data_IF_680708557775
#
_entry.id   IF_680708557775
#
_cell.length_a   1.000
_cell.length_b   1.000
_cell.length_c   1.000
_cell.angle_alpha   90.00
_cell.angle_beta   90.00
_cell.angle_gamma   90.00
#
_symmetry.space_group_name_H-M   'P 1'
#
loop_
_entity.id
_entity.type
_entity.pdbx_description
1 polymer ?
#
# COMPACT_ATOMS: atom_id res chain seq x y z
N UNK A 1 31.71 -29.38 15.64
CA UNK A 1 32.33 -30.86 16.13
C UNK A 1 31.55 -31.49 17.15
N UNK A 2 31.04 -32.83 16.84
CA UNK A 2 30.19 -33.57 18.25
C UNK A 2 30.85 -34.84 18.56
N UNK A 3 32.03 -34.48 18.65
CA UNK A 3 32.87 -36.49 19.04
C UNK A 3 32.49 -36.88 20.46
N UNK A 4 32.10 -37.72 20.82
CA UNK A 4 31.80 -38.24 21.72
C UNK A 4 30.78 -38.13 22.58
N UNK A 5 29.55 -37.59 21.70
CA UNK A 5 28.14 -37.52 22.47
C UNK A 5 26.92 -38.10 21.51
N UNK A 6 25.59 -39.10 22.29
CA UNK A 6 25.00 -38.98 21.16
C UNK A 6 23.97 -38.11 21.26
N UNK A 7 23.80 -37.79 20.33
CA UNK A 7 22.66 -36.19 20.03
C UNK A 7 21.43 -36.77 19.11
N UNK A 8 20.26 -36.62 19.78
CA UNK A 8 19.19 -37.16 19.32
C UNK A 8 18.73 -35.66 18.35
N UNK A 9 17.87 -35.21 17.42
CA UNK A 9 17.72 -34.38 17.40
C UNK A 9 16.42 -34.30 16.12
N UNK A 10 15.20 -33.63 16.75
CA UNK A 10 14.15 -33.28 15.63
C UNK A 10 14.24 -32.63 14.48
N UNK A 11 14.23 -33.03 13.37
CA UNK A 11 14.13 -31.75 12.48
C UNK A 11 12.87 -31.48 11.91
N UNK A 12 12.86 -30.03 11.68
CA UNK A 12 11.54 -29.96 10.31
C UNK A 12 12.33 -29.45 9.33
N UNK A 13 13.45 -29.48 8.89
CA UNK A 13 14.20 -28.69 7.65
C UNK A 13 15.19 -29.74 7.52
N UNK A 14 15.09 -30.70 6.77
CA UNK A 14 15.51 -31.81 6.24
C UNK A 14 16.90 -31.87 5.40
N UNK A 15 17.14 -30.45 5.46
CA UNK A 15 18.64 -29.75 4.99
C UNK A 15 19.61 -29.99 6.07
N UNK A 16 19.18 -30.07 7.06
CA UNK A 16 19.81 -30.31 8.20
C UNK A 16 19.92 -31.70 9.21
N UNK A 17 19.21 -32.42 8.34
CA UNK A 17 19.61 -34.25 8.47
C UNK A 17 20.78 -34.61 7.78
N UNK A 18 20.88 -34.16 6.82
CA UNK A 18 21.62 -34.61 5.26
C UNK A 18 22.65 -35.13 5.75
N UNK A 19 23.43 -34.81 6.79
CA UNK A 19 24.89 -34.85 7.03
C UNK A 19 24.98 -36.11 8.76
N UNK A 20 24.00 -36.67 8.97
CA UNK A 20 23.78 -37.21 10.13
C UNK A 20 23.97 -38.46 9.96
N UNK A 21 24.62 -39.69 10.78
CA UNK A 21 25.22 -41.14 10.92
C UNK A 21 23.71 -41.88 10.86
N UNK A 22 22.63 -41.90 11.32
CA UNK A 22 21.56 -42.47 11.14
C UNK A 22 19.75 -41.93 11.19
N UNK A 23 18.92 -41.62 10.31
CA UNK A 23 18.24 -41.08 10.22
C UNK A 23 17.00 -41.77 10.89
N UNK A 24 15.88 -41.39 11.55
CA UNK A 24 14.76 -42.67 11.89
C UNK A 24 13.28 -41.33 11.29
N UNK A 25 12.60 -42.21 10.40
CA UNK A 25 11.37 -41.52 10.20
C UNK A 25 10.12 -42.12 10.62
N UNK A 26 9.42 -41.47 11.57
CA UNK A 26 8.10 -41.52 11.73
C UNK A 26 6.67 -41.29 10.78
N UNK A 27 5.83 -42.12 11.37
CA UNK A 27 4.54 -42.03 10.72
C UNK A 27 3.54 -42.70 11.94
N UNK A 28 2.60 -41.95 12.15
CA UNK A 28 1.64 -42.02 12.97
C UNK A 28 1.86 -43.02 14.11
N UNK A 29 3.01 -42.66 14.83
CA UNK A 29 3.74 -42.76 16.03
C UNK A 29 4.32 -44.03 15.86
N UNK A 30 4.51 -44.78 14.69
CA UNK A 30 5.79 -45.47 14.42
C UNK A 30 6.87 -45.47 13.38
N UNK A 31 7.88 -46.09 13.79
CA UNK A 31 9.18 -45.78 13.14
C UNK A 31 8.73 -46.57 11.75
N UNK A 32 9.18 -46.02 10.38
CA UNK A 32 8.46 -46.54 8.93
C UNK A 32 9.70 -47.21 7.94
N UNK A 33 10.31 -46.30 8.37
CA UNK A 33 12.27 -45.57 7.77
C UNK A 33 13.39 -45.56 8.91
N UNK A 34 14.02 -46.68 8.47
CA UNK A 34 15.57 -46.16 8.96
C UNK A 34 16.82 -46.21 8.65
N UNK A 35 17.98 -45.58 8.07
CA UNK A 35 18.92 -45.66 7.60
C UNK A 35 20.03 -44.21 7.28
N UNK A 36 20.76 -44.32 6.55
CA UNK A 36 21.16 -43.20 6.20
C UNK A 36 21.00 -42.47 5.02
N UNK A 37 21.21 -41.12 4.98
CA UNK A 37 20.58 -40.69 3.81
C UNK A 37 20.64 -41.12 2.12
N UNK A 38 21.81 -41.52 1.94
CA UNK A 38 22.00 -41.86 0.53
C UNK A 38 20.75 -43.42 0.32
N UNK A 39 20.86 -44.20 1.08
CA UNK A 39 20.04 -45.55 1.62
C UNK A 39 18.52 -45.35 1.32
N UNK A 40 17.94 -44.35 2.31
CA UNK A 40 16.70 -43.95 2.06
C UNK A 40 16.33 -43.25 0.97
N UNK A 41 17.31 -42.47 0.09
CA UNK A 41 16.79 -41.72 -1.27
C UNK A 41 17.03 -42.91 -2.24
N UNK A 42 17.57 -43.96 -1.87
CA UNK A 42 17.50 -45.27 -2.94
C UNK A 42 16.24 -45.77 -3.19
N UNK A 43 15.12 -46.37 -1.91
CA UNK A 43 14.47 -46.67 -1.72
C UNK A 43 12.86 -46.45 -2.24
N UNK A 44 13.25 -45.29 -2.72
CA UNK A 44 12.40 -43.68 -2.95
C UNK A 44 10.79 -43.97 -1.99
N UNK A 45 11.22 -44.14 -0.53
CA UNK A 45 10.21 -44.17 0.33
C UNK A 45 9.38 -42.82 0.59
N UNK A 46 9.03 -42.57 2.17
CA UNK A 46 8.41 -41.58 2.82
C UNK A 46 9.29 -40.71 2.58
N UNK A 47 10.47 -40.81 3.24
CA UNK A 47 12.05 -39.92 3.56
C UNK A 47 12.21 -38.59 2.38
N UNK A 48 12.07 -40.18 0.47
CA UNK A 48 12.35 -39.01 -0.51
C UNK A 48 11.17 -38.39 -1.05
N UNK A 49 10.06 -38.33 -0.73
CA UNK A 49 9.00 -37.75 -0.83
C UNK A 49 9.05 -36.75 -0.22
N UNK A 50 9.11 -36.51 1.20
CA UNK A 50 9.20 -34.93 2.04
C UNK A 50 10.43 -34.54 1.70
N UNK A 51 11.63 -34.35 1.53
CA UNK A 51 12.93 -34.18 0.57
C UNK A 51 12.52 -33.40 -0.23
N UNK A 52 12.15 -33.78 -1.63
CA UNK A 52 11.74 -33.88 -2.70
C UNK A 52 10.32 -32.40 -2.30
N UNK A 53 9.60 -32.48 -1.69
CA UNK A 53 8.02 -31.59 -1.49
C UNK A 53 9.21 -30.72 -0.96
N UNK A 54 9.83 -30.80 0.25
CA UNK A 54 10.89 -29.20 0.59
C UNK A 54 12.13 -28.42 -0.35
N UNK A 55 12.11 -29.25 -1.53
CA UNK A 55 13.26 -28.93 -2.41
C UNK A 55 12.66 -27.83 -3.63
N UNK A 56 11.01 -28.60 -4.00
CA UNK A 56 10.36 -28.07 -4.50
C UNK A 56 9.65 -26.22 -4.10
N UNK A 57 9.55 -26.52 -2.73
CA UNK A 57 9.12 -25.47 -2.04
C UNK A 57 10.70 -24.20 -1.82
N UNK A 58 11.42 -24.68 -2.18
CA UNK A 58 12.68 -23.98 -2.07
C UNK A 58 13.30 -23.12 -3.81
N UNK A 59 12.59 -24.13 -4.11
CA UNK A 59 12.68 -23.63 -5.42
C UNK A 59 11.62 -22.66 -6.29
N UNK A 60 10.46 -23.08 -6.04
CA UNK A 60 9.18 -22.21 -6.05
C UNK A 60 9.68 -20.80 -5.75
N UNK A 61 10.43 -20.52 -3.99
CA UNK A 61 10.30 -19.27 -3.79
C UNK A 61 11.56 -18.74 -4.01
N UNK A 62 12.51 -19.22 -4.80
CA UNK A 62 13.92 -18.61 -5.32
C UNK A 62 13.06 -18.37 -6.70
N UNK A 63 12.68 -18.61 -7.38
CA UNK A 63 12.20 -18.32 -8.34
C UNK A 63 11.41 -16.80 -8.26
N UNK A 64 11.21 -16.77 -7.34
CA UNK A 64 9.83 -15.51 -7.45
C UNK A 64 11.13 -14.56 -6.58
N UNK A 65 12.38 -14.80 -6.91
CA UNK A 65 13.71 -13.51 -6.46
C UNK A 65 14.20 -13.23 -7.87
N UNK A 66 14.83 -14.42 -8.85
CA UNK A 66 15.74 -13.91 -9.63
C UNK A 66 15.30 -14.99 -11.01
N UNK A 67 15.22 -14.10 -11.82
CA UNK A 67 15.66 -14.28 -13.38
C UNK A 67 14.94 -13.31 -14.62
N UNK A 68 15.98 -12.35 -14.91
CA UNK A 68 15.65 -12.42 -16.11
C UNK A 68 17.07 -12.79 -17.47
N UNK A 69 17.29 -13.48 -17.85
CA UNK A 69 18.20 -13.87 -19.39
C UNK A 69 18.45 -15.70 -19.38
N UNK A 70 17.44 -16.45 -19.71
CA UNK A 70 18.14 -17.34 -20.69
C UNK A 70 19.78 -18.09 -20.77
N UNK A 71 19.91 -19.13 -21.08
CA UNK A 71 20.63 -19.84 -22.05
C UNK A 71 20.76 -21.54 -21.76
N UNK A 72 19.78 -22.24 -23.05
CA UNK A 72 20.45 -23.54 -23.13
C UNK A 72 20.48 -24.82 -21.55
N UNK A 73 19.60 -25.69 -21.69
CA UNK A 73 19.57 -27.15 -23.48
C UNK A 73 18.65 -27.84 -23.22
N UNK A 74 18.80 -28.35 -24.73
CA UNK A 74 17.06 -28.34 -24.72
C UNK A 74 17.48 -30.09 -24.41
N UNK A 75 16.15 -30.80 -24.13
CA UNK A 75 15.50 -32.02 -23.88
C UNK A 75 14.16 -31.82 -23.38
N UNK A 76 12.57 -30.55 -23.59
CA UNK A 76 12.24 -31.20 -22.74
C UNK A 76 10.67 -30.49 -23.45
N UNK A 77 10.98 -30.10 -24.35
CA UNK A 77 9.91 -29.24 -25.69
C UNK A 77 8.78 -30.23 -26.00
N UNK A 78 8.58 -31.06 -26.28
CA UNK A 78 7.61 -31.79 -26.31
C UNK A 78 6.06 -32.62 -25.34
N UNK A 79 6.21 -32.36 -24.52
CA UNK A 79 5.67 -32.65 -23.49
C UNK A 79 5.02 -31.62 -23.05
N UNK A 80 5.63 -30.66 -23.13
CA UNK A 80 5.16 -29.28 -22.44
C UNK A 80 3.79 -28.38 -23.29
N UNK A 81 3.69 -28.82 -24.87
CA UNK A 81 2.17 -27.76 -25.41
C UNK A 81 0.71 -28.41 -25.36
N UNK A 82 1.07 -30.05 -24.64
CA UNK A 82 -0.01 -30.75 -24.96
C UNK A 82 -0.88 -30.49 -23.31
N UNK A 83 -0.21 -30.36 -22.77
CA UNK A 83 -0.85 -29.94 -21.33
C UNK A 83 -0.61 -28.47 -21.16
N UNK A 84 -0.16 -27.32 -21.22
CA UNK A 84 -1.10 -25.82 -21.74
C UNK A 84 -2.11 -26.08 -22.37
N UNK A 85 -2.43 -26.70 -23.27
CA UNK A 85 -3.87 -26.66 -24.07
C UNK A 85 -4.90 -26.81 -23.46
N UNK A 86 -4.46 -27.93 -22.98
CA UNK A 86 -5.98 -28.54 -21.86
C UNK A 86 -5.91 -27.56 -20.90
N UNK A 87 -4.97 -26.59 -19.99
CA UNK A 87 -5.29 -25.87 -18.81
C UNK A 87 -5.63 -24.42 -19.35
N UNK A 88 -5.17 -23.85 -20.74
CA UNK A 88 -5.78 -22.64 -20.78
C UNK A 88 -7.49 -23.01 -21.25
N UNK A 89 -7.74 -24.50 -21.76
CA UNK A 89 -9.66 -24.87 -22.16
C UNK A 89 -9.78 -24.73 -20.86
N UNK A 90 -9.68 -25.45 -19.87
CA UNK A 90 -10.00 -25.29 -18.46
C UNK A 90 -10.32 -23.72 -17.78
N UNK A 91 -8.99 -23.20 -18.03
CA UNK A 91 -8.86 -21.52 -17.20
C UNK A 91 -10.17 -20.62 -18.30
N UNK A 92 -9.99 -21.16 -20.21
CA UNK A 92 -11.08 -20.36 -20.25
C UNK A 92 -12.43 -20.11 -20.08
N UNK A 93 -12.62 -22.05 -19.73
CA UNK A 93 -14.18 -22.03 -19.31
C UNK A 93 -14.44 -21.73 -17.91
N UNK A 94 -13.37 -21.97 -16.98
CA UNK A 94 -13.31 -21.04 -15.34
C UNK A 94 -13.86 -19.76 -15.50
N UNK A 95 -13.03 -18.88 -16.45
CA UNK A 95 -13.63 -17.64 -16.49
C UNK A 95 -15.05 -17.82 -17.70
N UNK A 96 -15.61 -18.52 -17.90
CA UNK A 96 -16.41 -18.30 -18.64
C UNK A 96 -18.09 -18.35 -18.32
N UNK A 97 -17.95 -19.41 -16.97
CA UNK A 97 -19.12 -20.10 -16.91
C UNK A 97 -19.55 -18.89 -15.36
N UNK A 98 -20.72 -18.28 -15.41
CA UNK A 98 -21.31 -17.79 -14.24
C UNK A 98 -22.20 -18.97 -13.54
N UNK A 99 -21.54 -19.63 -12.42
CA UNK A 99 -21.69 -20.55 -11.57
C UNK A 99 -22.02 -20.47 -10.49
N UNK A 100 -23.73 -19.71 -9.87
CA UNK A 100 -24.05 -19.63 -8.66
C UNK A 100 -23.36 -20.52 -7.54
N UNK A 101 -23.54 -20.12 -5.82
CA UNK A 101 -23.01 -20.50 -4.89
C UNK A 101 -21.71 -20.14 -4.90
N UNK A 102 -20.70 -20.01 -3.64
CA UNK A 102 -21.68 -18.77 -2.45
C UNK A 102 -21.15 -17.63 -2.10
N UNK A 103 -22.16 -16.24 -2.19
CA UNK A 103 -21.77 -15.26 -1.59
C UNK A 103 -21.28 -14.97 -0.33
N UNK A 104 -19.58 -15.35 -0.36
CA UNK A 104 -18.72 -14.31 0.63
C UNK A 104 -19.61 -12.91 0.04
N UNK A 105 -20.76 -12.45 1.45
CA UNK A 105 -20.58 -11.07 0.90
C UNK A 105 -19.23 -10.16 1.58
N UNK A 106 -18.72 -10.46 0.21
CA UNK A 106 -17.98 -8.95 -0.12
C UNK A 106 -19.28 -8.15 0.52
N UNK A 107 -18.94 -7.80 1.71
CA UNK A 107 -19.72 -6.63 2.39
C UNK A 107 -18.90 -5.25 1.43
N UNK A 108 -19.96 -4.53 0.54
CA UNK A 108 -19.47 -3.56 -0.47
C UNK A 108 -19.00 -2.74 -0.05
N UNK A 109 -17.78 -2.01 0.84
CA UNK A 109 -18.00 -0.99 1.41
C UNK A 109 -18.10 -0.25 0.34
N UNK A 110 -19.22 0.34 0.93
CA UNK A 110 -19.82 1.74 0.02
C UNK A 110 -18.54 2.61 -0.12
N UNK A 111 -18.22 3.10 -1.52
CA UNK A 111 -17.12 3.76 -1.66
C UNK A 111 -17.31 5.13 -0.46
N UNK A 112 -16.50 5.56 0.11
CA UNK A 112 -16.80 6.62 1.02
C UNK A 112 -16.50 7.92 0.50
N UNK A 113 -17.47 8.60 0.07
CA UNK A 113 -17.34 9.52 -0.37
C UNK A 113 -16.53 11.00 -0.27
N UNK A 114 -15.70 11.50 -0.57
CA UNK A 114 -15.15 12.56 0.00
C UNK A 114 -15.95 13.63 0.77
N UNK A 115 -16.91 13.14 1.37
CA UNK A 115 -18.04 14.09 2.07
C UNK A 115 -18.41 13.20 3.02
N UNK A 116 -17.91 12.32 2.93
CA UNK A 116 -18.37 11.30 4.32
C UNK A 116 -16.71 11.31 5.20
N UNK A 117 -15.65 11.33 4.34
CA UNK A 117 -14.60 11.69 4.81
C UNK A 117 -14.18 13.35 5.80
N UNK A 118 -15.12 13.99 4.97
CA UNK A 118 -15.15 15.56 5.48
C UNK A 118 -16.52 15.78 6.94
N UNK A 119 -17.00 15.03 6.92
CA UNK A 119 -17.95 14.15 7.77
C UNK A 119 -17.29 13.93 9.08
N UNK A 120 -16.44 13.27 8.51
CA UNK A 120 -15.59 12.58 9.77
C UNK A 120 -13.93 13.43 10.35
N UNK A 121 -14.07 14.85 9.76
CA UNK A 121 -13.34 15.30 10.47
C UNK A 121 -14.15 16.49 11.08
N UNK A 122 -15.46 16.13 11.44
CA UNK A 122 -15.97 17.08 12.23
C UNK A 122 -15.99 17.97 13.66
N UNK A 123 -14.76 17.44 14.27
CA UNK A 123 -14.01 17.96 15.76
C UNK A 123 -13.80 19.71 15.33
N UNK A 124 -12.90 19.47 14.12
CA UNK A 124 -12.50 20.59 13.63
C UNK A 124 -13.11 21.79 12.87
N UNK A 125 -14.37 21.73 12.31
CA UNK A 125 -15.26 22.61 11.59
C UNK A 125 -15.19 24.11 11.62
N UNK A 126 -14.64 24.42 13.17
CA UNK A 126 -13.91 25.89 13.22
C UNK A 126 -13.44 25.75 12.73
N UNK A 127 -12.28 25.85 12.89
CA UNK A 127 -10.96 26.13 12.44
C UNK A 127 -10.78 26.17 10.73
N UNK A 128 -11.61 24.67 10.23
CA UNK A 128 -11.37 24.49 8.20
C UNK A 128 -12.77 25.65 7.97
N UNK A 129 -13.89 26.24 8.48
CA UNK A 129 -14.97 27.30 8.05
C UNK A 129 -14.22 28.37 7.86
N UNK A 130 -13.09 29.01 8.77
CA UNK A 130 -12.43 30.12 9.25
C UNK A 130 -11.45 30.43 8.08
N UNK A 131 -10.79 29.34 7.77
CA UNK A 131 -9.61 29.22 6.83
C UNK A 131 -10.46 28.97 5.60
N UNK A 132 -11.59 28.42 5.27
CA UNK A 132 -12.11 28.43 4.23
C UNK A 132 -12.72 29.54 3.76
N UNK A 133 -13.31 30.27 4.82
CA UNK A 133 -13.63 31.97 4.16
C UNK A 133 -12.88 32.85 4.08
N UNK A 134 -11.46 32.86 4.73
CA UNK A 134 -10.30 33.39 4.40
C UNK A 134 -10.15 33.15 2.87
N UNK A 135 -9.86 31.70 2.47
CA UNK A 135 -9.44 31.40 1.03
C UNK A 135 -10.66 32.10 0.16
N UNK A 136 -11.86 31.58 0.56
CA UNK A 136 -12.40 32.85 -0.41
C UNK A 136 -12.73 34.42 -0.52
N UNK A 137 -12.32 35.20 0.58
CA UNK A 137 -11.67 36.54 0.81
C UNK A 137 -10.15 36.46 -0.42
N UNK A 138 -9.72 36.08 0.06
CA UNK A 138 -8.43 35.89 -1.04
C UNK A 138 -8.66 35.73 -2.61
N UNK A 139 -9.84 34.69 -2.86
CA UNK A 139 -10.12 34.46 -4.15
C UNK A 139 -10.67 35.73 -5.29
N UNK A 140 -11.62 36.37 -4.10
CA UNK A 140 -12.06 38.01 -4.47
C UNK A 140 -10.74 38.87 -4.92
N UNK A 141 -9.52 39.02 -4.41
CA UNK A 141 -8.72 40.05 -4.62
C UNK A 141 -7.93 39.84 -5.97
N UNK A 142 -8.64 39.23 -7.03
CA UNK A 142 -8.36 39.01 -8.57
C UNK A 142 -9.44 40.05 -9.06
N UNK A 143 -10.65 40.02 -8.90
CA UNK A 143 -11.60 41.16 -9.58
C UNK A 143 -11.58 42.27 -8.75
N UNK A 144 -10.81 42.98 -7.90
CA UNK A 144 -10.31 43.64 -6.78
C UNK A 144 -9.12 44.38 -7.82
N UNK A 145 -8.11 43.53 -8.07
CA UNK A 145 -6.93 43.71 -8.69
C UNK A 145 -7.20 44.19 -9.99
N UNK A 146 -8.60 43.88 -10.81
CA UNK A 146 -8.53 43.90 -11.67
C UNK A 146 -9.71 45.28 -11.92
N UNK A 147 -10.61 45.97 -11.04
CA UNK A 147 -10.55 46.94 -11.19
C UNK A 147 -10.26 47.82 -10.60
N UNK A 148 -9.02 47.73 -9.86
CA UNK A 148 -7.87 48.96 -9.24
C UNK A 148 -6.99 49.44 -10.32
N UNK A 149 -6.72 48.05 -11.54
CA UNK A 149 -5.93 47.80 -12.73
C UNK A 149 -6.76 49.15 -14.05
N UNK A 150 -7.86 48.77 -13.58
CA UNK A 150 -8.87 50.02 -15.04
C UNK A 150 -8.69 51.30 -14.39
N UNK A 151 -8.71 51.14 -13.07
CA UNK A 151 -9.01 52.88 -12.88
C UNK A 151 -7.61 53.01 -12.81
N UNK A 152 -6.66 52.95 -12.44
CA UNK A 152 -5.02 53.34 -13.01
C UNK A 152 -5.07 53.70 -14.48
N UNK A 153 -5.25 52.59 -14.89
CA UNK A 153 -5.42 52.92 -16.79
C UNK A 153 -5.71 54.49 -16.88
N UNK A 154 -7.24 54.29 -16.38
CA UNK A 154 -7.99 55.37 -16.67
C UNK A 154 -7.42 57.18 -16.31
N UNK A 155 -6.55 56.76 -15.31
CA UNK A 155 -6.03 57.98 -14.11
C UNK A 155 -4.74 58.51 -15.04
N UNK A 156 -4.51 57.60 -15.77
CA UNK A 156 -2.92 58.14 -17.14
C UNK A 156 -3.55 58.06 -18.16
N UNK A 157 -4.66 58.09 -18.64
CA UNK A 157 -5.18 59.03 -19.98
C UNK A 157 -5.87 59.97 -19.65
N UNK A 158 -6.78 59.97 -18.41
CA UNK A 158 -7.73 61.41 -18.13
C UNK A 158 -6.81 62.17 -17.29
N UNK A 159 -6.65 63.65 -17.93
CA UNK A 159 -6.25 64.75 -17.06
C UNK A 159 -4.92 65.29 -17.39
N UNK A 160 -4.45 66.44 -16.50
CA UNK A 160 -3.45 67.43 -16.79
C UNK A 160 -2.66 66.95 -15.92
N UNK A 161 -1.01 67.30 -16.17
CA UNK A 161 0.05 66.43 -15.22
C UNK A 161 0.07 66.45 -14.25
N UNK A 162 -0.66 67.59 -13.53
CA UNK A 162 -0.54 67.73 -11.67
C UNK A 162 -2.04 66.63 -11.26
N UNK A 163 -2.94 66.63 -11.97
CA UNK A 163 -3.79 65.46 -11.36
C UNK A 163 -3.33 63.85 -11.25
N UNK A 164 -2.65 63.58 -12.66
CA UNK A 164 -2.31 62.09 -12.82
C UNK A 164 -1.44 61.96 -11.72
N UNK A 165 -0.52 62.80 -11.04
CA UNK A 165 0.59 62.46 -9.85
C UNK A 165 -0.57 62.38 -8.96
N UNK A 166 -1.22 63.12 -8.57
CA UNK A 166 -2.42 62.82 -7.10
C UNK A 166 -2.99 61.25 -7.32
N UNK A 167 -3.90 61.25 -8.68
CA UNK A 167 -4.76 59.97 -8.81
C UNK A 167 -3.52 58.79 -8.66
N UNK A 168 -2.60 58.77 -9.44
CA UNK A 168 -1.33 57.88 -9.27
C UNK A 168 -0.73 57.56 -7.50
N UNK A 169 -0.84 58.41 -6.64
CA UNK A 169 -0.35 57.97 -5.43
C UNK A 169 -1.69 57.09 -4.84
N UNK A 170 -2.51 57.58 -5.15
CA UNK A 170 -4.11 57.57 -4.44
C UNK A 170 -4.14 55.65 -4.73
N UNK A 171 -4.02 55.32 -6.39
CA UNK A 171 -3.91 54.02 -6.76
C UNK A 171 -2.95 53.22 -6.18
N UNK A 172 -1.60 53.57 -6.16
CA UNK A 172 -0.71 52.98 -5.43
C UNK A 172 -0.82 52.62 -3.96
N UNK A 173 -1.38 53.78 -3.02
CA UNK A 173 -2.05 53.34 -1.73
C UNK A 173 -2.96 52.10 -1.75
N UNK A 174 -4.06 52.16 -2.94
CA UNK A 174 -4.83 50.68 -3.12
C UNK A 174 -4.22 49.55 -2.81
N UNK A 175 -2.99 49.76 -3.85
CA UNK A 175 -2.50 48.49 -4.36
C UNK A 175 -1.48 47.67 -2.71
N UNK A 176 -1.12 48.99 -2.39
CA UNK A 176 0.03 48.27 -1.11
C UNK A 176 -1.11 48.04 -0.04
N UNK A 177 -2.37 48.62 0.00
CA UNK A 177 -3.10 47.88 1.20
C UNK A 177 -3.73 46.34 0.39
N UNK A 178 -4.07 46.29 -0.63
CA UNK A 178 -4.49 45.14 -0.87
C UNK A 178 -3.51 44.44 -0.82
N UNK A 179 -1.96 44.09 -1.16
CA UNK A 179 -1.52 43.44 -1.22
C UNK A 179 -0.55 43.00 0.47
N UNK A 180 -0.38 44.20 1.44
CA UNK A 180 -0.62 43.49 2.74
C UNK A 180 -1.60 42.77 3.30
N UNK A 181 -2.69 43.65 3.17
CA UNK A 181 -3.92 42.46 3.11
C UNK A 181 -4.53 40.99 2.74
N UNK A 182 -3.90 40.58 1.31
CA UNK A 182 -3.63 39.53 0.44
C UNK A 182 -2.77 38.68 1.34
N UNK A 183 -1.15 38.98 1.70
CA UNK A 183 -0.33 38.60 2.44
C UNK A 183 -0.54 38.40 3.61
N UNK A 184 -1.11 39.00 4.51
CA UNK A 184 -1.73 38.42 6.29
C UNK A 184 -2.94 37.18 6.07
N UNK A 185 -3.77 37.71 4.74
CA UNK A 185 -4.87 36.84 4.77
C UNK A 185 -4.46 35.65 4.50
N UNK A 186 -3.67 35.50 3.72
CA UNK A 186 -2.95 33.85 2.90
C UNK A 186 -2.27 33.27 4.04
N UNK A 187 -1.04 33.82 5.04
CA UNK A 187 -0.47 33.77 5.76
C UNK A 187 -1.44 33.03 7.22
N UNK A 188 -2.20 33.35 7.36
CA UNK A 188 -3.49 33.08 8.38
C UNK A 188 -4.25 31.58 7.88
N UNK A 189 -4.86 31.98 6.67
CA UNK A 189 -4.98 30.74 6.10
C UNK A 189 -4.69 29.25 6.08
N UNK A 190 -3.22 30.14 5.55
CA UNK A 190 -2.60 28.49 5.44
C UNK A 190 -1.97 27.60 6.62
N UNK A 191 -1.72 28.87 7.78
CA UNK A 191 -1.71 28.52 9.00
C UNK A 191 -2.48 27.57 9.72
N UNK A 192 -4.19 28.28 9.46
CA UNK A 192 -5.51 27.20 9.82
C UNK A 192 -5.32 25.68 9.49
N UNK A 193 -5.14 26.23 7.80
CA UNK A 193 -5.53 24.80 6.72
C UNK A 193 -4.03 23.79 7.37
N UNK A 194 -3.09 24.23 7.33
CA UNK A 194 -1.63 23.38 7.53
C UNK A 194 -1.56 22.40 9.28
N UNK A 195 -2.09 23.74 10.37
CA UNK A 195 -2.67 23.03 11.58
C UNK A 195 -3.35 22.17 11.61
N UNK A 196 -4.56 22.23 10.92
CA UNK A 196 -6.15 21.17 10.70
C UNK A 196 -5.61 19.78 10.16
N UNK A 197 -4.79 20.54 8.97
CA UNK A 197 -4.14 19.30 8.32
C UNK A 197 -3.43 18.24 8.70
N UNK A 198 -2.38 18.49 9.76
CA UNK A 198 -1.69 17.82 10.30
C UNK A 198 -2.13 17.16 11.98
N UNK A 199 -3.15 17.81 12.04
CA UNK A 199 -4.20 16.73 13.30
C UNK A 199 -5.01 16.19 12.90
N UNK A 200 -6.05 16.44 11.55
CA UNK A 200 -6.05 15.23 10.95
C UNK A 200 -5.65 14.12 10.36
N UNK A 201 -4.56 14.26 9.69
CA UNK A 201 -3.78 13.36 9.36
C UNK A 201 -2.96 12.23 10.61
N UNK A 202 -3.02 13.28 11.77
CA UNK A 202 -2.49 12.04 13.10
C UNK A 202 -3.35 11.39 13.33
N UNK A 203 -4.63 11.79 13.86
CA UNK A 203 -6.46 11.19 13.81
C UNK A 203 -6.53 10.16 13.01
N UNK A 204 -6.13 10.25 11.45
CA UNK A 204 -6.34 8.95 10.72
C UNK A 204 -5.72 7.99 10.81
N UNK A 205 -4.10 8.33 10.55
CA UNK A 205 -3.40 7.14 10.86
C UNK A 205 -3.02 6.32 12.50
N UNK A 206 -3.63 7.54 13.22
CA UNK A 206 -4.05 6.42 15.00
C UNK A 206 -5.06 6.06 14.74
N UNK A 207 -6.26 6.09 14.53
CA UNK A 207 -7.07 5.20 13.98
C UNK A 207 -7.16 3.99 12.86
N UNK A 208 -6.12 4.03 11.90
CA UNK A 208 -6.17 3.24 10.92
C UNK A 208 -5.39 2.30 12.08
N UNK A 209 -4.01 2.78 12.41
CA UNK A 209 -3.07 1.37 13.07
C UNK A 209 -3.71 0.76 14.40
N UNK A 210 -4.77 1.31 15.28
CA UNK A 210 -5.29 0.74 16.38
C UNK A 210 -6.09 -0.35 15.82
N UNK A 211 -6.96 0.03 14.42
CA UNK A 211 -7.99 -0.90 14.06
C UNK A 211 -7.03 -2.36 13.00
N UNK A 212 -5.84 -2.19 12.58
CA UNK A 212 -4.96 -3.01 12.17
C UNK A 212 -4.70 -3.93 13.06
N UNK A 213 -3.97 -2.84 14.28
CA UNK A 213 -3.40 -4.23 15.47
C UNK A 213 -4.82 -4.71 16.19
N UNK A 214 -5.97 -4.49 15.89
CA UNK A 214 -7.01 -5.17 16.96
C UNK A 214 -7.58 -6.36 15.61
N UNK A 215 -7.33 -6.27 14.23
CA UNK A 215 -7.73 -7.43 13.28
C UNK A 215 -6.94 -8.64 13.57
N UNK A 216 -5.30 -7.69 13.83
CA UNK A 216 -4.13 -8.86 14.07
C UNK A 216 -4.52 -9.98 15.21
N UNK A 217 -5.31 -8.96 16.30
CA UNK A 217 -5.20 -9.81 17.64
C UNK A 217 -6.32 -10.60 18.02
N UNK A 218 -7.45 -10.37 16.79
CA UNK A 218 -8.24 -11.15 16.42
C UNK A 218 -8.15 -12.16 15.93
N UNK A 219 -7.01 -12.36 14.28
CA UNK A 219 -6.29 -13.42 14.05
C UNK A 219 -6.02 -14.55 14.97
N UNK A 220 -5.02 -14.12 15.64
CA UNK A 220 -4.29 -14.81 16.79
C UNK A 220 -5.10 -15.46 17.64
N UNK A 221 -6.33 -15.15 18.07
CA UNK A 221 -6.78 -15.38 19.33
C UNK A 221 -7.77 -16.62 18.14
N UNK A 222 -8.30 -16.45 17.28
CA UNK A 222 -8.92 -17.72 16.47
C UNK A 222 -8.33 -18.86 16.46
N UNK A 223 -6.82 -18.17 15.55
CA UNK A 223 -6.38 -19.37 15.05
C UNK A 223 -5.54 -20.08 15.78
N UNK A 224 -5.72 -20.38 17.21
CA UNK A 224 -5.43 -20.91 18.87
C UNK A 224 -6.39 -22.01 18.75
N UNK A 225 -7.87 -21.87 18.46
CA UNK A 225 -8.67 -22.70 18.67
C UNK A 225 -9.32 -23.28 17.62
N UNK A 226 -8.68 -23.79 16.75
CA UNK A 226 -8.96 -24.80 15.54
C UNK A 226 -7.89 -26.21 15.86
#
# INVERSE_FOLDING_TARGET
>A
AQSGRTTISIAHRLSTVKHVDHIYVFDNGRIVEHGKHDKLMEKDGLYSELVRAQEIEKLERNESEDEMEFTSFGAKTQYRESQMEKMSKRLSRAISQPSEAEEVKEEKVKGASILDIIKYAREEWCSLSVALALAMVRGMTFPVFSIIYGRMFKTLTSGSNAEKLHGATMNAVWFSLLGISSGITTFISGFLFGRSGETFTKRLRLSLFTNIVKQVRFETTVGFRS
#
